data_IF_739190040643
#
_entry.id   IF_739190040643
#
_cell.length_a   1.000
_cell.length_b   1.000
_cell.length_c   1.000
_cell.angle_alpha   90.00
_cell.angle_beta   90.00
_cell.angle_gamma   90.00
#
_symmetry.space_group_name_H-M   'P 1'
#
loop_
_entity.id
_entity.type
_entity.pdbx_description
1 polymer ?
#
# COMPACT_ATOMS: atom_id res chain seq x y z
N UNK A 1 -18.47 -17.39 -9.07
CA UNK A 1 -18.81 -16.09 -8.32
C UNK A 1 -17.61 -15.42 -9.16
N UNK A 2 -18.20 -14.41 -9.30
CA UNK A 2 -17.64 -13.02 -10.04
C UNK A 2 -16.66 -12.50 -9.23
N UNK A 3 -15.14 -12.42 -9.70
CA UNK A 3 -14.53 -11.36 -8.83
C UNK A 3 -14.84 -10.27 -8.56
N UNK A 4 -14.37 -9.86 -6.91
CA UNK A 4 -14.09 -8.70 -6.84
C UNK A 4 -13.51 -7.83 -7.11
N UNK A 5 -13.78 -6.61 -7.51
CA UNK A 5 -13.16 -5.27 -8.00
C UNK A 5 -11.91 -5.21 -7.35
N UNK A 6 -10.76 -4.21 -7.50
CA UNK A 6 -9.55 -4.28 -6.52
C UNK A 6 -9.64 -3.06 -5.76
N UNK A 7 -10.45 -2.35 -5.46
CA UNK A 7 -11.97 -1.11 -5.26
C UNK A 7 -12.80 -1.61 -5.05
N UNK A 8 -13.39 -1.09 -3.75
CA UNK A 8 -14.83 -1.42 -3.34
C UNK A 8 -15.71 -0.52 -2.50
N UNK A 9 -16.96 0.05 -3.15
CA UNK A 9 -17.51 0.86 -2.29
C UNK A 9 -17.61 0.87 -0.44
N UNK A 10 -18.04 1.80 -0.07
CA UNK A 10 -18.35 1.60 1.37
C UNK A 10 -19.95 0.86 1.50
N UNK A 11 -20.58 1.68 0.68
CA UNK A 11 -21.92 1.10 0.31
C UNK A 11 -22.14 -0.55 -0.08
N UNK A 12 -21.24 -1.04 -1.01
CA UNK A 12 -20.61 -2.63 -1.21
C UNK A 12 -20.21 -3.32 0.40
N UNK A 13 -19.34 -2.85 0.91
CA UNK A 13 -18.84 -3.14 2.28
C UNK A 13 -19.71 -3.62 3.02
N UNK A 14 -20.87 -2.84 3.91
CA UNK A 14 -21.80 -2.41 4.48
C UNK A 14 -23.37 -3.59 4.02
N UNK A 15 -22.78 -4.06 3.31
CA UNK A 15 -24.06 -4.99 2.23
C UNK A 15 -23.51 -5.99 2.37
N UNK A 16 -22.07 -6.22 2.73
CA UNK A 16 -21.05 -7.07 2.75
C UNK A 16 -20.69 -7.80 3.99
N UNK A 17 -21.10 -7.28 5.12
CA UNK A 17 -20.02 -7.02 6.37
C UNK A 17 -20.15 -8.82 6.95
N UNK A 18 -21.33 -9.42 6.59
CA UNK A 18 -21.51 -10.72 7.33
C UNK A 18 -21.00 -11.90 6.20
N UNK A 19 -20.35 -11.70 5.31
CA UNK A 19 -20.01 -12.53 4.54
C UNK A 19 -19.06 -13.20 5.38
N UNK A 20 -18.60 -14.45 5.09
CA UNK A 20 -17.87 -15.70 5.95
C UNK A 20 -16.66 -15.53 5.52
N UNK A 21 -16.52 -15.21 4.03
CA UNK A 21 -15.51 -15.39 3.02
C UNK A 21 -14.36 -13.83 2.99
N UNK A 22 -14.87 -13.09 3.74
CA UNK A 22 -14.34 -11.59 3.72
C UNK A 22 -14.00 -11.07 5.16
N UNK A 23 -12.46 -10.89 5.18
CA UNK A 23 -11.61 -10.65 5.77
C UNK A 23 -11.40 -8.89 6.07
N UNK A 24 -11.73 -7.83 6.94
CA UNK A 24 -11.65 -6.53 7.07
C UNK A 24 -10.40 -6.16 8.04
N UNK A 25 -9.30 -5.39 6.88
CA UNK A 25 -8.25 -5.10 7.53
C UNK A 25 -8.10 -3.80 7.75
N UNK A 26 -7.75 -3.04 8.84
CA UNK A 26 -7.57 -1.90 9.41
C UNK A 26 -6.26 -1.39 9.41
N UNK A 27 -5.74 -0.40 8.31
CA UNK A 27 -4.41 -0.30 8.29
C UNK A 27 -4.01 1.39 9.06
N UNK A 28 -4.88 2.14 9.58
CA UNK A 28 -4.59 3.10 10.13
C UNK A 28 -3.42 3.37 10.64
N UNK A 29 -2.47 4.60 10.66
CA UNK A 29 -1.61 4.32 11.25
C UNK A 29 -1.14 6.08 10.70
N UNK A 30 -0.16 6.42 12.26
CA UNK A 30 0.52 7.79 11.63
C UNK A 30 2.20 8.23 11.91
N UNK A 31 2.56 9.04 10.99
CA UNK A 31 4.26 8.52 10.91
C UNK A 31 4.92 8.85 12.03
N UNK A 32 4.05 10.15 12.86
CA UNK A 32 4.90 11.21 14.25
C UNK A 32 3.91 10.24 15.34
N UNK A 33 3.34 9.56 15.47
CA UNK A 33 2.41 9.01 16.70
C UNK A 33 1.92 7.58 15.92
N UNK A 34 3.16 6.25 15.76
CA UNK A 34 2.80 5.13 15.37
C UNK A 34 1.56 4.29 16.38
N UNK A 35 2.18 4.56 17.17
CA UNK A 35 0.34 3.99 18.22
C UNK A 35 -0.64 4.65 18.16
N UNK A 36 -0.89 5.93 17.45
CA UNK A 36 -1.93 6.32 17.32
C UNK A 36 -3.49 5.64 16.65
N UNK A 37 -2.67 5.06 15.09
CA UNK A 37 -3.95 4.01 14.18
C UNK A 37 -4.14 3.23 15.53
N UNK A 38 -3.37 2.40 15.93
CA UNK A 38 -4.14 1.18 16.78
C UNK A 38 -4.93 1.68 18.29
N UNK A 39 -4.47 2.83 18.76
CA UNK A 39 -5.63 3.22 19.58
C UNK A 39 -7.20 3.73 19.02
N UNK A 40 -7.03 4.25 17.82
CA UNK A 40 -8.00 4.95 17.46
C UNK A 40 -8.95 3.77 16.51
N UNK A 41 -8.08 2.47 16.26
CA UNK A 41 -9.08 1.12 16.11
C UNK A 41 -9.54 0.06 17.39
N UNK A 42 -8.99 0.44 18.26
CA UNK A 42 -9.48 -0.17 19.74
C UNK A 42 -10.92 0.56 20.02
N UNK A 43 -10.66 2.18 19.86
CA UNK A 43 -11.48 3.08 20.05
C UNK A 43 -13.11 2.70 19.20
N UNK A 44 -12.90 2.42 17.94
CA UNK A 44 -13.73 2.56 16.80
C UNK A 44 -13.12 1.91 15.77
N UNK A 45 -13.85 0.89 15.14
CA UNK A 45 -13.65 0.61 14.02
C UNK A 45 -14.47 -0.10 12.78
N UNK A 46 -14.44 -0.43 11.87
CA UNK A 46 -15.37 -0.76 10.68
C UNK A 46 -16.15 -2.66 11.50
N UNK A 47 -17.19 -2.65 11.85
CA UNK A 47 -17.13 -4.28 12.46
C UNK A 47 -16.42 -5.63 12.02
N UNK A 48 -16.27 -6.50 12.43
CA UNK A 48 -15.80 -7.54 11.93
C UNK A 48 -14.05 -7.14 11.69
N UNK A 49 -13.14 -6.20 11.46
CA UNK A 49 -12.09 -5.73 11.29
C UNK A 49 -10.90 -6.38 12.06
N UNK A 50 -9.91 -6.57 11.74
CA UNK A 50 -8.87 -6.79 12.49
C UNK A 50 -7.91 -5.63 12.23
N UNK A 51 -6.82 -5.46 13.30
CA UNK A 51 -5.84 -4.29 12.62
C UNK A 51 -4.36 -5.21 12.58
N UNK A 52 -3.77 -4.16 11.24
CA UNK A 52 -2.46 -4.67 11.20
C UNK A 52 -1.26 -3.24 11.29
N UNK A 53 -0.48 -3.59 12.25
CA UNK A 53 0.30 -2.43 12.26
C UNK A 53 1.42 -2.17 11.53
N UNK A 54 1.50 -0.59 10.89
CA UNK A 54 2.80 -0.88 9.80
C UNK A 54 3.99 -1.36 9.92
N UNK A 55 4.55 -0.76 11.18
CA UNK A 55 5.89 -1.32 11.48
C UNK A 55 6.08 -2.71 12.51
N UNK A 56 5.34 -3.29 12.82
CA UNK A 56 5.27 -4.70 13.26
C UNK A 56 5.03 -5.43 12.46
N UNK A 57 3.77 -5.19 11.73
CA UNK A 57 3.10 -6.18 10.86
C UNK A 57 3.86 -6.43 9.55
N UNK A 58 3.51 -5.43 8.82
CA UNK A 58 3.57 -4.79 7.26
C UNK A 58 4.77 -4.05 7.01
N UNK A 59 6.17 -4.22 8.15
CA UNK A 59 7.40 -4.07 7.98
C UNK A 59 8.46 -4.74 8.65
N UNK A 60 9.15 -4.83 8.06
CA UNK A 60 10.61 -5.72 8.87
C UNK A 60 11.61 -4.49 9.70
N UNK A 61 12.28 -5.32 11.07
CA UNK A 61 12.69 -4.01 11.89
C UNK A 61 13.90 -3.06 10.58
N UNK A 62 14.41 -1.65 11.22
CA UNK A 62 14.69 -0.94 10.44
C UNK A 62 16.25 -1.56 10.70
N UNK A 63 17.05 -1.09 9.95
CA UNK A 63 18.11 -1.59 9.66
C UNK A 63 19.31 -0.42 8.74
N UNK A 64 20.61 -0.47 9.05
CA UNK A 64 21.31 0.77 8.31
C UNK A 64 20.70 1.26 6.93
N UNK A 65 21.15 0.48 6.24
CA UNK A 65 19.80 0.26 4.69
C UNK A 65 18.55 -0.45 4.88
N UNK A 66 17.98 -0.49 3.76
CA UNK A 66 17.09 -0.99 3.31
C UNK A 66 15.79 -0.09 3.51
N UNK A 67 15.84 1.03 4.39
CA UNK A 67 14.66 1.97 4.56
C UNK A 67 13.87 1.79 6.03
N UNK A 68 13.19 3.16 6.00
CA UNK A 68 12.39 3.11 7.03
C UNK A 68 11.17 1.76 7.09
N UNK A 69 10.80 1.19 6.52
CA UNK A 69 9.55 -0.04 6.20
C UNK A 69 10.17 -1.19 4.99
N UNK A 70 10.99 -1.68 5.45
CA UNK A 70 11.94 -3.10 4.66
C UNK A 70 10.50 -4.09 5.06
N UNK A 71 10.70 -4.76 3.81
CA UNK A 71 9.89 -5.51 2.96
C UNK A 71 9.47 -6.70 4.81
N UNK A 72 8.78 -6.87 5.07
CA UNK A 72 8.40 -7.81 5.96
C UNK A 72 8.69 -9.44 5.58
N UNK A 73 9.56 -10.08 6.27
CA UNK A 73 10.04 -11.58 6.25
C UNK A 73 8.75 -12.20 5.65
N UNK A 74 8.46 -12.69 4.31
CA UNK A 74 7.39 -13.43 4.02
C UNK A 74 6.70 -14.48 5.09
N UNK A 75 7.56 -15.48 5.56
CA UNK A 75 7.16 -16.59 6.25
C UNK A 75 6.41 -15.48 8.10
N UNK A 76 7.05 -14.67 8.21
CA UNK A 76 6.12 -14.15 9.50
C UNK A 76 5.20 -13.15 8.96
N UNK A 77 4.90 -12.68 8.16
CA UNK A 77 3.51 -11.88 7.65
C UNK A 77 2.92 -13.02 7.27
N UNK A 78 2.78 -13.94 6.55
CA UNK A 78 2.09 -15.72 6.47
C UNK A 78 1.85 -16.20 7.71
N UNK A 79 2.67 -16.53 8.51
CA UNK A 79 1.95 -16.61 10.00
C UNK A 79 1.01 -15.83 10.82
N UNK A 80 1.24 -14.90 10.66
CA UNK A 80 0.04 -13.21 11.09
C UNK A 80 -0.76 -13.31 10.55
N UNK A 81 -1.05 -13.39 9.46
CA UNK A 81 -2.40 -13.61 8.68
C UNK A 81 -2.72 -14.99 8.61
N UNK A 82 -2.22 -16.11 8.80
CA UNK A 82 -3.08 -17.14 9.26
C UNK A 82 -3.71 -17.10 10.25
N UNK A 83 -3.26 -16.47 11.62
CA UNK A 83 -3.25 -16.24 12.62
C UNK A 83 -4.63 -15.13 13.12
N UNK A 84 -4.99 -14.61 11.96
CA UNK A 84 -6.06 -14.07 11.38
C UNK A 84 -7.26 -14.51 11.21
N UNK A 85 -7.13 -16.03 10.52
CA UNK A 85 -7.75 -16.31 9.72
C UNK A 85 -7.83 -16.30 8.62
N UNK A 86 -6.78 -16.13 7.91
CA UNK A 86 -6.86 -15.86 6.31
C UNK A 86 -6.38 -17.06 5.66
N UNK A 87 -7.35 -17.33 4.36
CA UNK A 87 -7.13 -18.95 3.80
C UNK A 87 -6.27 -18.03 2.26
N UNK A 88 -5.70 -18.97 2.12
CA UNK A 88 -5.11 -18.34 0.67
C UNK A 88 -6.33 -19.25 -0.54
N UNK A 89 -6.53 -18.27 -1.47
CA UNK A 89 -7.49 -18.11 -2.74
C UNK A 89 -8.63 -18.58 -1.75
N UNK A 90 -9.07 -18.85 -0.67
CA UNK A 90 -10.47 -18.35 -0.19
C UNK A 90 -10.99 -17.07 0.76
N UNK A 91 -10.10 -16.28 1.43
CA UNK A 91 -10.69 -15.31 1.83
C UNK A 91 -10.38 -14.07 1.16
N UNK A 92 -11.21 -13.35 1.14
CA UNK A 92 -11.09 -12.04 0.17
C UNK A 92 -10.82 -10.82 1.45
N UNK A 93 -9.41 -10.11 1.56
CA UNK A 93 -9.15 -8.79 1.94
C UNK A 93 -10.04 -7.66 1.93
N UNK A 94 -9.85 -7.19 2.00
CA UNK A 94 -10.81 -5.69 2.40
C UNK A 94 -9.75 -4.69 3.55
N UNK A 95 -9.18 -4.09 2.83
CA UNK A 95 -7.84 -3.41 3.38
C UNK A 95 -8.75 -1.87 3.74
N UNK A 96 -8.92 -1.61 4.61
CA UNK A 96 -8.81 0.37 4.89
C UNK A 96 -7.93 1.00 5.46
N UNK A 97 -7.67 2.34 5.15
CA UNK A 97 -7.28 3.47 6.50
C UNK A 97 -7.87 4.59 6.19
N UNK A 98 -7.45 5.61 7.36
CA UNK A 98 -7.75 6.84 6.96
C UNK A 98 -6.78 7.85 6.62
N UNK A 99 -6.01 7.39 5.27
CA UNK A 99 -5.28 8.45 5.01
C UNK A 99 -4.44 8.07 3.43
N UNK A 100 -5.77 8.36 2.48
CA UNK A 100 -6.13 8.48 0.94
C UNK A 100 -5.34 7.08 0.78
N UNK A 101 -5.54 5.87 1.20
CA UNK A 101 -4.95 4.06 0.80
C UNK A 101 -3.87 4.45 1.14
N UNK A 102 -2.67 5.32 1.99
CA UNK A 102 -1.14 5.30 1.64
C UNK A 102 -0.72 3.76 2.77
N UNK A 103 -1.55 3.21 3.48
CA UNK A 103 -1.23 2.21 4.23
C UNK A 103 -1.84 0.39 3.95
N UNK A 104 -2.57 1.25 3.88
CA UNK A 104 -4.43 0.02 2.92
C UNK A 104 -3.58 -0.27 1.53
N UNK A 105 -3.08 0.31 0.97
CA UNK A 105 -2.40 -0.05 -0.45
C UNK A 105 -1.18 -0.28 -0.42
N UNK A 106 -0.42 -0.37 0.77
CA UNK A 106 0.77 -1.37 1.19
C UNK A 106 0.51 -2.86 1.63
N UNK A 107 -0.71 -3.00 2.33
CA UNK A 107 -1.03 -4.31 3.05
C UNK A 107 -1.89 -4.77 1.37
N UNK A 108 -2.37 -4.26 0.26
CA UNK A 108 -2.96 -4.17 -0.47
C UNK A 108 -1.55 -5.05 -1.36
N UNK A 109 -0.86 -4.40 -1.62
CA UNK A 109 0.90 -4.37 -2.26
C UNK A 109 1.42 -6.10 -1.95
N UNK A 110 1.30 -5.66 -0.17
CA UNK A 110 1.75 -7.16 0.12
C UNK A 110 1.38 -8.46 0.28
N UNK A 111 -0.12 -8.46 0.18
CA UNK A 111 -0.68 -9.64 -0.30
C UNK A 111 -0.31 -10.15 -1.70
N UNK A 112 -0.27 -9.35 -2.99
CA UNK A 112 -0.04 -9.86 -4.04
C UNK A 112 0.95 -10.13 -4.55
N UNK A 113 2.14 -9.21 -3.63
CA UNK A 113 3.36 -9.78 -3.64
C UNK A 113 3.82 -10.75 -3.15
N UNK A 114 3.00 -11.54 -2.32
CA UNK A 114 2.55 -13.03 -2.06
C UNK A 114 2.25 -13.98 -2.04
N UNK A 115 1.28 -13.58 -3.22
CA UNK A 115 0.44 -14.55 -4.63
C UNK A 115 -0.96 -14.37 -4.08
N UNK A 116 -1.55 -13.25 -3.30
CA UNK A 116 -2.98 -13.57 -2.79
C UNK A 116 -3.71 -12.10 -3.40
N UNK A 117 -4.39 -12.93 -4.69
CA UNK A 117 -4.49 -11.70 -5.51
C UNK A 117 -6.23 -11.54 -4.93
N UNK A 118 -6.59 -11.98 -4.24
CA UNK A 118 -8.34 -11.83 -3.24
C UNK A 118 -8.06 -10.30 -2.32
N UNK A 119 -7.88 -9.58 -3.00
CA UNK A 119 -7.92 -8.70 -2.20
C UNK A 119 -7.91 -7.37 -2.78
N UNK A 120 -9.13 -6.20 -2.10
CA UNK A 120 -9.32 -5.15 -2.19
C UNK A 120 -9.05 -4.14 -1.38
N UNK A 121 -9.21 -2.76 -1.62
CA UNK A 121 -9.07 -1.20 -1.12
C UNK A 121 -10.31 -0.63 -0.91
N UNK A 122 -10.79 -0.64 0.29
CA UNK A 122 -11.90 0.70 0.90
C UNK A 122 -12.12 1.43 0.01
N UNK A 123 -12.76 1.98 -0.75
CA UNK A 123 -12.76 3.64 -1.45
C UNK A 123 -13.14 4.44 -0.75
N UNK A 124 -12.37 5.63 -0.43
CA UNK A 124 -12.61 6.56 0.43
C UNK A 124 -12.67 6.42 1.77
N UNK A 125 -11.81 4.84 2.24
CA UNK A 125 -11.68 4.81 3.65
C UNK A 125 -12.10 4.54 4.77
N UNK A 126 -11.87 5.24 5.90
CA UNK A 126 -12.28 5.24 7.33
C UNK A 126 -13.01 6.51 7.58
N UNK A 127 -12.84 8.21 7.03
CA UNK A 127 -13.59 8.77 6.68
C UNK A 127 -14.97 9.06 6.35
N UNK A 128 -15.16 8.28 5.25
CA UNK A 128 -16.39 8.25 4.12
C UNK A 128 -16.95 7.13 4.92
N UNK A 129 -16.60 6.31 5.31
CA UNK A 129 -17.55 5.23 6.33
C UNK A 129 -18.14 5.90 7.55
N UNK A 130 -17.27 6.67 8.02
CA UNK A 130 -18.13 7.73 9.31
C UNK A 130 -19.11 8.01 8.52
N UNK A 131 -18.60 8.81 7.69
CA UNK A 131 -20.25 10.16 7.12
C UNK A 131 -21.10 9.39 6.49
N UNK A 132 -21.18 8.37 6.11
CA UNK A 132 -22.17 7.21 5.71
C UNK A 132 -23.40 7.13 6.64
N UNK A 133 -22.56 7.34 8.02
CA UNK A 133 -23.25 6.22 9.36
C UNK A 133 -23.30 5.09 8.92
N UNK A 134 -21.99 4.76 8.73
CA UNK A 134 -21.96 3.30 8.99
C UNK A 134 -21.65 2.64 9.78
N UNK A 135 -22.05 1.29 10.26
CA UNK A 135 -21.44 0.51 11.91
C UNK A 135 -20.34 0.60 11.82
N UNK A 136 -19.79 1.10 13.38
CA UNK A 136 -18.65 1.16 13.90
C UNK A 136 -18.85 -0.09 14.96
N UNK A 137 -17.69 -0.66 15.10
CA UNK A 137 -17.90 -1.09 16.51
C UNK A 137 -16.39 -0.82 17.17
N UNK A 138 -16.05 -1.52 18.76
CA UNK A 138 -14.92 -1.34 19.52
C UNK A 138 -14.66 -3.04 19.79
N UNK A 139 -15.64 -4.04 18.93
CA UNK A 139 -14.86 -5.24 19.39
C UNK A 139 -13.93 -5.88 19.03
N UNK A 140 -13.24 -6.18 19.37
CA UNK A 140 -12.13 -7.12 18.53
C UNK A 140 -12.63 -8.35 18.17
N UNK A 141 -12.73 -9.12 17.31
CA UNK A 141 -13.35 -10.28 16.63
C UNK A 141 -12.13 -11.14 17.33
N UNK A 142 -12.52 -12.26 17.36
CA UNK A 142 -12.16 -13.77 17.61
C UNK A 142 -11.37 -14.66 16.65
N UNK A 143 -9.57 -14.02 16.55
CA UNK A 143 -9.29 -14.64 15.31
C UNK A 143 -9.75 -16.53 15.16
N UNK A 144 -9.49 -16.50 14.02
CA UNK A 144 -9.81 -17.76 13.66
C UNK A 144 -8.77 -19.12 12.71
N UNK A 145 -8.32 -20.02 13.01
CA UNK A 145 -7.51 -20.83 12.28
C UNK A 145 -7.51 -20.62 10.78
N UNK A 146 -6.57 -19.95 10.62
CA UNK A 146 -6.10 -19.68 8.74
C UNK A 146 -5.46 -20.63 7.90
N UNK A 147 -4.72 -20.61 7.24
CA UNK A 147 -3.96 -21.25 6.15
C UNK A 147 -3.39 -20.29 5.05
N UNK A 148 -2.36 -19.47 5.60
CA UNK A 148 -1.64 -18.74 4.35
C UNK A 148 -0.45 -18.92 4.24
N UNK A 149 -0.70 -19.22 2.53
CA UNK A 149 0.89 -19.52 1.98
C UNK A 149 1.17 -19.03 1.24
N UNK A 150 2.49 -18.00 1.50
CA UNK A 150 3.27 -17.27 0.90
C UNK A 150 3.66 -17.67 -0.73
N UNK A 151 3.35 -17.21 -1.60
CA UNK A 151 3.84 -17.76 -3.13
C UNK A 151 4.99 -15.79 -3.57
N UNK A 152 5.82 -15.79 -3.16
CA UNK A 152 6.57 -14.34 -3.50
C UNK A 152 6.98 -14.06 -4.46
N UNK A 153 6.22 -12.90 -5.26
CA UNK A 153 6.64 -12.54 -6.65
C UNK A 153 7.75 -11.95 -6.80
N UNK A 154 8.96 -12.65 -6.35
CA UNK A 154 10.43 -11.93 -6.62
C UNK A 154 10.79 -10.89 -7.57
N UNK A 155 10.04 -10.84 -8.53
CA UNK A 155 10.63 -9.95 -9.50
C UNK A 155 9.87 -8.69 -9.73
N UNK A 156 8.87 -8.57 -8.62
CA UNK A 156 8.05 -6.78 -8.28
C UNK A 156 8.93 -6.49 -7.33
N UNK A 157 10.31 -6.88 -6.89
CA UNK A 157 10.76 -5.72 -6.05
C UNK A 157 12.06 -6.22 -6.92
N UNK A 158 12.69 -4.09 -6.74
CA UNK A 158 14.30 -3.92 -7.45
C UNK A 158 15.04 -3.71 -6.00
N UNK A 159 16.15 -4.19 -6.06
CA UNK A 159 17.22 -3.17 -5.04
C UNK A 159 17.60 -2.07 -5.28
N UNK A 160 18.34 -1.30 -4.45
CA UNK A 160 19.07 0.10 -4.73
C UNK A 160 20.59 -0.31 -5.57
N UNK A 161 21.09 -1.02 -6.13
CA UNK A 161 21.97 -1.83 -7.08
C UNK A 161 21.75 -1.69 -8.11
N UNK A 162 20.09 -2.69 -8.25
CA UNK A 162 19.28 -2.57 -9.76
C UNK A 162 18.73 -1.29 -10.18
N UNK A 163 18.44 -0.38 -9.24
CA UNK A 163 17.64 0.98 -9.56
C UNK A 163 18.98 1.93 -10.35
N UNK A 164 20.15 1.20 -9.43
CA UNK A 164 21.67 1.97 -10.46
C UNK A 164 22.33 2.13 -11.33
N UNK A 165 21.54 0.39 -11.99
CA UNK A 165 22.21 -0.37 -13.37
C UNK A 165 21.09 -0.07 -14.08
N UNK A 166 19.80 0.45 -13.68
CA UNK A 166 18.35 -0.18 -14.80
C UNK A 166 18.19 1.33 -14.94
N UNK A 167 17.83 1.97 -14.21
CA UNK A 167 17.51 3.83 -14.42
C UNK A 167 17.80 4.41 -15.72
N UNK A 168 18.78 3.99 -16.33
CA UNK A 168 19.51 5.01 -17.95
C UNK A 168 18.79 4.13 -18.67
N UNK A 169 18.48 2.92 -18.67
CA UNK A 169 18.46 2.09 -20.00
C UNK A 169 17.04 1.89 -20.59
N UNK A 170 17.14 2.63 -22.10
CA UNK A 170 16.13 2.91 -22.82
C UNK A 170 14.36 2.00 -22.46
N UNK A 171 13.68 2.66 -22.17
CA UNK A 171 11.93 1.92 -21.91
C UNK A 171 12.39 1.74 -20.45
N UNK A 172 13.12 1.97 -19.13
CA UNK A 172 13.06 2.14 -18.21
C UNK A 172 12.62 3.31 -17.48
N UNK A 173 11.34 3.39 -17.05
CA UNK A 173 11.17 4.61 -15.94
C UNK A 173 11.12 4.93 -14.14
N UNK A 174 11.72 5.53 -13.78
CA UNK A 174 11.92 5.83 -12.15
C UNK A 174 10.91 6.58 -11.66
N UNK A 175 9.88 6.29 -11.01
CA UNK A 175 9.05 7.28 -10.60
C UNK A 175 9.21 7.24 -8.95
N UNK A 176 8.96 8.83 -8.43
CA UNK A 176 8.97 9.28 -7.11
C UNK A 176 7.46 9.72 -6.78
N UNK A 177 6.90 8.76 -6.13
CA UNK A 177 5.42 8.87 -5.70
C UNK A 177 5.33 10.29 -4.72
N UNK A 178 6.47 10.85 -4.28
CA UNK A 178 6.28 11.86 -2.81
C UNK A 178 5.58 13.29 -3.28
N UNK A 179 5.15 13.84 -2.37
CA UNK A 179 5.02 15.57 -2.53
C UNK A 179 5.94 16.06 -3.37
N UNK A 180 5.52 17.02 -4.08
CA UNK A 180 6.58 17.57 -5.08
C UNK A 180 7.81 18.53 -4.44
N UNK A 181 7.08 19.09 -3.34
CA UNK A 181 8.20 19.99 -2.52
C UNK A 181 9.47 19.17 -1.88
N UNK A 182 8.67 17.77 -1.62
CA UNK A 182 10.04 16.76 -0.92
C UNK A 182 10.71 15.95 -2.00
N UNK A 183 10.31 15.99 -3.29
CA UNK A 183 10.81 15.55 -4.45
C UNK A 183 11.67 16.53 -5.04
N UNK A 184 11.91 17.85 -4.94
CA UNK A 184 12.55 18.96 -5.56
C UNK A 184 13.63 19.38 -4.33
N UNK A 185 13.54 18.59 -3.29
CA UNK A 185 14.36 18.82 -2.46
C UNK A 185 14.30 20.32 -1.48
N UNK A 186 13.21 21.06 -1.60
CA UNK A 186 12.65 22.28 -1.04
C UNK A 186 12.17 21.79 0.50
N UNK A 187 11.54 20.86 0.66
CA UNK A 187 11.63 20.68 2.12
C UNK A 187 11.75 18.88 2.39
N UNK A 188 12.72 18.37 3.40
CA UNK A 188 12.93 17.04 3.49
C UNK A 188 12.21 16.85 5.28
N UNK A 189 10.88 16.15 5.43
CA UNK A 189 11.08 16.45 6.96
C UNK A 189 11.14 15.36 7.81
N UNK A 190 11.79 14.37 7.06
CA UNK A 190 12.16 12.68 7.89
C UNK A 190 13.20 12.81 7.39
N UNK A 191 14.03 12.19 6.10
CA UNK A 191 15.06 11.84 5.74
C UNK A 191 16.74 12.92 5.97
N UNK A 192 17.21 12.24 6.15
CA UNK A 192 18.72 12.98 6.67
C UNK A 192 18.93 13.67 5.38
N UNK A 193 18.99 13.49 4.14
CA UNK A 193 19.02 14.25 2.93
C UNK A 193 18.09 14.63 2.02
N UNK A 194 17.55 15.79 1.68
CA UNK A 194 16.20 15.67 0.56
C UNK A 194 16.74 16.07 -0.60
N UNK A 195 15.49 16.02 -1.33
CA UNK A 195 15.98 15.84 -3.12
C UNK A 195 15.47 14.45 -3.92
N UNK A 196 15.90 14.04 -4.75
CA UNK A 196 15.60 12.69 -5.16
C UNK A 196 16.66 11.87 -6.09
N UNK A 197 16.01 10.80 -6.62
CA UNK A 197 17.16 9.97 -7.58
C UNK A 197 16.94 10.20 -8.75
N UNK A 198 18.92 10.74 -9.20
CA UNK A 198 18.39 11.38 -10.42
C UNK A 198 17.87 10.58 -11.88
N UNK A 199 17.30 11.28 -12.66
CA UNK A 199 16.48 11.14 -13.98
C UNK A 199 14.99 10.35 -13.12
N UNK A 200 14.60 10.44 -11.61
CA UNK A 200 13.54 10.09 -11.20
C UNK A 200 11.90 11.34 -11.94
N UNK A 201 10.81 10.74 -12.36
CA UNK A 201 9.87 11.75 -12.14
C UNK A 201 8.92 11.62 -11.13
N UNK A 202 8.43 12.70 -11.08
CA UNK A 202 7.68 12.95 -9.89
C UNK A 202 5.96 12.85 -10.45
N UNK A 203 5.16 11.85 -9.52
CA UNK A 203 3.81 11.60 -9.55
C UNK A 203 3.36 11.81 -8.72
N UNK A 204 2.79 12.37 -7.40
CA UNK A 204 2.63 12.74 -6.35
C UNK A 204 1.54 12.21 -6.13
N UNK A 205 1.69 10.64 -4.45
CA UNK A 205 0.60 9.69 -4.68
C UNK A 205 -0.81 10.19 -4.70
N UNK A 206 -0.56 11.47 -3.49
CA UNK A 206 -2.03 12.43 -3.56
C UNK A 206 -2.76 12.55 -4.69
N UNK A 207 -2.69 12.62 -5.91
CA UNK A 207 -3.42 12.65 -7.21
C UNK A 207 -3.96 11.53 -7.75
N UNK A 208 -3.98 10.22 -7.02
CA UNK A 208 -4.59 8.64 -7.23
C UNK A 208 -5.91 8.93 -6.33
N UNK A 209 -5.99 9.98 -5.74
CA UNK A 209 -7.74 10.08 -5.00
C UNK A 209 -7.80 12.03 -5.01
N UNK A 210 -9.21 12.16 -5.02
CA UNK A 210 -9.74 13.61 -4.79
C UNK A 210 -9.72 13.84 -3.30
N UNK A 211 -9.64 14.79 -2.89
CA UNK A 211 -9.58 15.62 -1.46
C UNK A 211 -10.78 15.14 -0.62
N UNK A 212 -11.25 14.25 -1.00
CA UNK A 212 -12.37 13.41 0.05
C UNK A 212 -11.57 11.65 0.20
N UNK A 213 -10.45 12.06 -0.26
CA UNK A 213 -10.32 10.59 -0.24
C UNK A 213 -10.70 9.50 -1.35
N UNK A 214 -11.54 9.74 -2.15
CA UNK A 214 -12.19 8.86 -2.62
C UNK A 214 -11.10 8.39 -4.36
N UNK A 215 -11.17 7.52 -4.78
CA UNK A 215 -10.27 7.41 -6.11
C UNK A 215 -10.71 7.81 -7.20
N UNK A 216 -10.08 8.75 -7.92
CA UNK A 216 -10.00 9.29 -9.23
C UNK A 216 -10.71 8.45 -9.95
N UNK A 217 -11.62 8.89 -10.86
CA UNK A 217 -12.12 8.12 -11.78
C UNK A 217 -11.25 7.16 -12.72
N UNK A 218 -11.74 5.88 -13.10
CA UNK A 218 -10.84 5.75 -13.76
C UNK A 218 -10.29 6.13 -15.45
N UNK A 219 -11.24 7.26 -16.03
CA UNK A 219 -10.74 7.48 -17.17
C UNK A 219 -9.60 8.98 -16.37
N UNK A 220 -9.34 9.41 -15.56
CA UNK A 220 -8.37 10.01 -14.92
C UNK A 220 -6.92 9.16 -14.32
N UNK A 221 -7.66 7.69 -14.06
CA UNK A 221 -6.80 7.00 -13.90
C UNK A 221 -6.09 6.66 -15.09
N UNK A 222 -6.30 6.36 -16.26
CA UNK A 222 -5.67 6.54 -17.98
C UNK A 222 -5.05 7.46 -18.26
N UNK A 223 -5.22 8.65 -17.72
CA UNK A 223 -5.03 9.78 -18.63
C UNK A 223 -3.43 10.09 -17.36
N UNK A 224 -3.64 9.70 -16.33
CA UNK A 224 -2.71 10.00 -15.51
C UNK A 224 -1.34 9.27 -16.07
N UNK A 225 -1.25 8.21 -16.20
CA UNK A 225 -0.41 7.00 -17.19
C UNK A 225 -0.32 7.16 -18.47
N UNK A 226 -0.76 7.31 -19.31
CA UNK A 226 -0.87 7.85 -20.60
C UNK A 226 0.25 7.60 -21.03
N UNK A 227 0.98 8.54 -21.09
CA UNK A 227 2.79 8.66 -21.29
C UNK A 227 3.25 8.20 -20.78
N UNK A 228 3.12 7.04 -20.08
CA UNK A 228 4.02 6.01 -19.66
C UNK A 228 3.65 4.37 -20.03
N UNK A 229 2.69 4.18 -21.24
CA UNK A 229 2.33 3.29 -21.80
C UNK A 229 3.34 2.73 -23.04
N UNK A 230 4.07 2.82 -23.09
CA UNK A 230 5.30 2.42 -24.01
C UNK A 230 6.43 1.75 -22.99
N UNK A 231 6.34 2.27 -21.95
CA UNK A 231 7.42 2.48 -21.19
C UNK A 231 7.58 0.55 -21.12
N UNK A 232 8.85 0.03 -21.20
CA UNK A 232 9.24 -1.28 -20.50
C UNK A 232 9.11 -1.43 -19.19
N UNK A 233 9.20 -1.06 -18.62
CA UNK A 233 9.31 -1.15 -16.88
C UNK A 233 9.19 0.42 -16.01
N UNK A 234 8.06 0.28 -15.21
CA UNK A 234 7.71 1.18 -14.49
C UNK A 234 8.17 0.94 -13.17
N UNK A 235 9.85 1.61 -12.62
CA UNK A 235 9.62 1.23 -10.85
C UNK A 235 9.57 2.61 -10.56
N UNK A 236 8.53 1.97 -9.28
CA UNK A 236 8.38 3.23 -8.41
C UNK A 236 8.83 2.86 -6.99
N UNK A 237 9.08 4.35 -6.49
CA UNK A 237 9.53 4.72 -5.09
C UNK A 237 8.90 5.74 -4.43
N UNK A 238 8.94 5.80 -3.16
CA UNK A 238 8.60 6.94 -2.45
C UNK A 238 9.63 7.13 -0.92
N UNK A 239 9.02 7.95 0.18
CA UNK A 239 9.84 7.83 1.23
C UNK A 239 10.72 6.55 1.44
N UNK A 240 10.05 5.43 1.60
CA UNK A 240 10.34 4.31 2.52
C UNK A 240 9.35 3.03 1.87
N UNK A 241 8.82 2.93 0.44
CA UNK A 241 7.93 1.75 0.07
C UNK A 241 6.61 1.71 0.49
N UNK A 242 5.72 2.82 0.97
CA UNK A 242 4.40 2.76 1.28
C UNK A 242 3.55 3.70 0.40
N UNK A 243 4.06 5.11 -0.24
CA UNK A 243 2.91 5.46 -0.25
C UNK A 243 3.41 4.99 -2.01
N UNK A 244 3.97 4.42 -2.38
CA UNK A 244 4.09 4.46 -3.72
C UNK A 244 3.20 3.22 -4.22
N UNK A 245 2.79 2.73 -3.39
CA UNK A 245 2.04 1.33 -3.35
C UNK A 245 0.14 1.81 -3.72
N UNK A 246 0.44 3.05 -3.00
CA UNK A 246 -0.88 4.00 -3.89
C UNK A 246 -0.64 4.14 -5.40
N UNK A 247 0.28 4.40 -5.98
CA UNK A 247 0.80 4.85 -7.27
C UNK A 247 0.70 3.33 -8.18
N UNK A 248 0.87 2.14 -7.40
CA UNK A 248 1.22 0.96 -7.75
C UNK A 248 -0.37 0.14 -8.17
N UNK A 249 -1.01 0.53 -7.03
CA UNK A 249 -2.48 0.69 -7.39
C UNK A 249 -3.11 1.59 -8.21
N UNK A 250 -2.84 2.51 -8.95
CA UNK A 250 -3.59 3.16 -9.50
C UNK A 250 -3.55 3.29 -11.24
N UNK A 251 -1.75 2.52 -11.08
CA UNK A 251 -1.06 1.71 -12.22
C UNK A 251 -2.51 0.41 -12.72
N UNK A 252 -2.42 -0.28 -11.40
CA UNK A 252 -3.52 -1.64 -11.71
C UNK A 252 -4.60 -1.38 -12.55
N UNK A 253 -5.53 -0.26 -11.79
CA UNK A 253 -6.48 0.08 -12.28
C UNK A 253 -6.74 0.86 -13.57
N UNK A 254 -5.17 1.02 -14.04
CA UNK A 254 -5.32 2.04 -16.03
C UNK A 254 -4.64 0.49 -15.96
N UNK A 255 -4.23 -0.44 -15.97
CA UNK A 255 -4.14 -1.81 -16.85
C UNK A 255 -2.60 -2.29 -16.79
N UNK A 256 -1.97 -1.46 -16.12
CA UNK A 256 -0.62 -1.82 -15.98
C UNK A 256 0.06 -3.05 -15.62
N UNK A 257 0.93 -3.74 -15.88
CA UNK A 257 0.99 -5.12 -15.21
C UNK A 257 2.68 -4.82 -15.16
N UNK A 258 3.48 -4.27 -15.55
CA UNK A 258 4.73 -3.82 -15.71
C UNK A 258 5.46 -3.12 -14.76
N UNK A 259 5.07 -3.29 -13.58
CA UNK A 259 5.29 -2.79 -12.41
C UNK A 259 6.10 -3.15 -11.32
N UNK A 260 7.50 -2.24 -11.16
CA UNK A 260 8.34 -2.89 -9.87
C UNK A 260 8.15 -1.69 -8.62
N UNK A 261 8.80 -2.38 -7.67
CA UNK A 261 8.47 -1.36 -6.31
C UNK A 261 9.88 -1.55 -5.87
N UNK A 262 11.12 0.11 -5.56
CA UNK A 262 12.25 0.23 -5.22
C UNK A 262 11.56 0.05 -3.41
N UNK A 263 11.60 -0.76 -2.61
CA UNK A 263 10.83 -1.00 -1.72
C UNK A 263 11.95 -0.34 -0.78
N UNK A 264 12.38 0.34 -0.55
CA UNK A 264 13.43 1.14 -0.08
C UNK A 264 13.40 2.84 -0.12
N UNK A 265 12.67 2.72 -1.19
CA UNK A 265 12.52 4.09 -1.47
C UNK A 265 13.88 5.16 -0.81
N UNK A 266 13.56 6.60 -1.00
CA UNK A 266 14.34 7.37 -0.69
C UNK A 266 15.74 7.02 0.34
N UNK A 267 14.38 6.31 1.29
CA UNK A 267 15.44 6.70 3.12
C UNK A 267 16.40 5.49 2.53
N UNK A 268 16.14 4.48 1.93
CA UNK A 268 17.55 3.60 1.52
C UNK A 268 18.43 4.23 0.15
N UNK A 269 17.72 5.02 -0.54
CA UNK A 269 18.82 5.61 -1.02
C UNK A 269 20.20 6.56 -0.63
N UNK A 270 19.39 7.31 0.01
CA UNK A 270 20.10 8.22 0.84
C UNK A 270 20.71 8.23 2.03
N UNK A 271 20.80 7.12 2.47
CA UNK A 271 21.71 6.12 3.84
C UNK A 271 23.21 5.73 3.30
N UNK A 272 23.11 5.62 1.60
CA UNK A 272 24.67 5.53 1.07
C UNK A 272 25.14 7.10 0.77
N UNK A 273 24.46 8.13 0.76
CA UNK A 273 25.48 9.34 0.96
C UNK A 273 25.75 10.29 1.84
N UNK A 274 25.46 9.41 2.95
CA UNK A 274 25.84 9.87 4.42
C UNK A 274 27.53 8.83 4.67
#
# INVERSE_FOLDING_TARGET
MNPIAPLVSPSWLVTNLDRPDLMIIDCRFQLNDPDLGYQEYLANHIQNSFYLHLDRDLSAPVARHGGRHPLPNPQTIAAKLSSLGVISGQTHVIAYDASRFAFASRLWWLLRYLGHERVSILDGGWQNWLNAGYPVSNQIPVPKTGAFFPQVQQDWVVTIEEVKRQKEQAGVVLIDARESDRYRGEREPIDPIAGHIEGALNYPWLEVTDSQGFSQPPARQKQRWQERQSDREIILYCGSGVTACVNIFSLTLAGYDNVKLYSGGWSDWCSYLI
#
